data_IF_596811872276
#
_entry.id   IF_596811872276
#
_cell.length_a   1.000
_cell.length_b   1.000
_cell.length_c   1.000
_cell.angle_alpha   90.00
_cell.angle_beta   90.00
_cell.angle_gamma   90.00
#
_symmetry.space_group_name_H-M   'P 1'
#
loop_
_entity.id
_entity.type
_entity.pdbx_description
1 polymer ?
#
# COMPACT_ATOMS: atom_id res chain seq x y z
N UNK A 1 -1.03 -0.33 -6.56
CA UNK A 1 -0.69 0.57 -5.56
C UNK A 1 0.96 0.85 -5.90
N UNK A 2 1.26 2.05 -6.02
CA UNK A 2 2.98 2.10 -5.88
C UNK A 2 3.04 3.07 -4.60
N UNK A 3 4.71 3.10 -4.49
CA UNK A 3 5.20 3.85 -3.67
C UNK A 3 6.25 4.24 -4.32
N UNK A 4 6.73 5.58 -3.83
CA UNK A 4 7.99 6.46 -4.68
C UNK A 4 9.27 6.79 -3.05
N UNK A 5 10.02 6.15 -3.47
CA UNK A 5 11.14 6.82 -1.96
C UNK A 5 11.46 8.07 -2.43
N UNK A 6 12.19 8.63 -1.20
CA UNK A 6 12.97 10.47 -1.59
C UNK A 6 14.05 10.16 -2.63
N UNK A 7 14.41 8.43 -2.92
CA UNK A 7 15.78 9.02 -4.10
C UNK A 7 15.14 8.98 -5.40
N UNK A 8 13.96 8.58 -5.84
CA UNK A 8 12.97 8.55 -6.75
C UNK A 8 12.89 6.64 -7.30
N UNK A 9 13.00 5.66 -6.01
CA UNK A 9 13.02 4.49 -6.49
C UNK A 9 11.43 4.33 -6.53
N UNK A 10 11.05 3.82 -7.35
CA UNK A 10 9.70 3.44 -7.31
C UNK A 10 9.16 1.95 -6.94
N UNK A 11 8.20 1.19 -6.49
CA UNK A 11 7.57 -0.14 -6.11
C UNK A 11 6.07 0.01 -6.18
N UNK A 12 5.76 -1.24 -6.72
CA UNK A 12 4.14 -1.38 -6.95
C UNK A 12 3.78 -2.96 -6.64
N UNK A 13 2.71 -2.78 -5.95
CA UNK A 13 1.58 -3.93 -5.59
C UNK A 13 0.78 -3.96 -6.47
N UNK A 14 -0.35 -4.51 -7.01
CA UNK A 14 -1.21 -4.76 -7.71
C UNK A 14 -2.90 -4.79 -6.43
N UNK A 15 -3.31 -3.90 -6.85
CA UNK A 15 -4.61 -3.23 -5.77
C UNK A 15 -5.20 -4.51 -5.33
N UNK A 16 -5.44 -5.48 -6.58
CA UNK A 16 -6.52 -6.34 -6.16
C UNK A 16 -6.24 -7.19 -5.23
N UNK A 17 -4.66 -7.48 -4.45
CA UNK A 17 -4.20 -7.87 -3.08
C UNK A 17 -4.72 -7.79 -2.30
N UNK A 18 -5.38 -6.28 -2.19
CA UNK A 18 -5.25 -5.74 -0.45
C UNK A 18 -6.89 -5.38 -1.05
N UNK A 19 -7.65 -6.95 -0.40
CA UNK A 19 -9.90 -6.56 -0.51
C UNK A 19 -10.13 -5.32 -0.12
N UNK A 20 -9.69 -4.97 1.00
CA UNK A 20 -9.93 -3.52 1.80
C UNK A 20 -9.73 -2.55 0.95
N UNK A 21 -8.79 -2.17 0.61
CA UNK A 21 -8.41 -1.10 -0.56
C UNK A 21 -9.19 -1.08 -1.78
N UNK A 22 -9.11 -2.37 -2.20
CA UNK A 22 -9.50 -2.68 -3.43
C UNK A 22 -11.34 -2.08 -3.68
N UNK A 23 -12.01 -2.57 -2.60
CA UNK A 23 -13.50 -1.78 -2.45
C UNK A 23 -13.59 -0.75 -1.86
N UNK A 24 -12.61 0.37 -1.05
CA UNK A 24 -12.85 1.32 -0.48
C UNK A 24 -13.01 2.20 -1.76
N UNK A 25 -14.30 3.30 -1.27
CA UNK A 25 -13.86 4.23 -1.79
C UNK A 25 -12.68 5.28 -2.25
N UNK A 26 -12.56 6.40 -3.15
CA UNK A 26 -11.29 7.21 -3.18
C UNK A 26 -11.15 7.83 -1.95
N UNK A 27 -12.49 8.79 -1.77
CA UNK A 27 -12.09 9.35 -0.15
C UNK A 27 -11.26 8.41 1.71
N UNK A 28 -11.83 7.31 1.41
CA UNK A 28 -10.90 6.72 2.26
C UNK A 28 -9.68 6.02 2.07
N UNK A 29 -9.53 5.70 0.05
CA UNK A 29 -8.20 5.20 0.05
C UNK A 29 -7.40 6.66 0.28
N UNK A 30 -7.91 7.70 0.40
CA UNK A 30 -6.99 9.30 0.15
C UNK A 30 -6.48 9.29 1.85
N UNK A 31 -7.04 8.91 2.89
CA UNK A 31 -7.37 9.36 4.01
C UNK A 31 -6.34 7.94 4.66
N UNK A 32 -5.55 7.93 4.29
CA UNK A 32 -3.89 7.17 5.30
C UNK A 32 -3.40 7.68 6.05
N UNK A 33 -2.55 7.72 6.70
CA UNK A 33 -1.53 8.17 7.88
C UNK A 33 -0.10 7.10 7.47
N UNK A 34 0.93 8.19 6.97
CA UNK A 34 2.41 6.99 7.26
C UNK A 34 3.04 7.34 8.68
N UNK A 35 3.56 5.88 8.74
CA UNK A 35 4.69 5.94 9.87
C UNK A 35 6.22 5.65 9.39
N UNK A 36 7.35 5.82 10.05
CA UNK A 36 8.23 5.12 9.46
C UNK A 36 8.48 3.38 8.59
N UNK A 37 7.29 2.67 9.29
CA UNK A 37 7.33 1.64 9.07
C UNK A 37 6.73 1.28 7.69
N UNK A 38 5.81 2.03 7.66
CA UNK A 38 4.27 1.69 6.37
C UNK A 38 3.42 2.99 6.49
N UNK A 39 2.15 2.32 6.15
CA UNK A 39 0.99 3.20 5.48
C UNK A 39 -0.24 1.97 6.74
N UNK A 40 -1.16 3.07 6.99
CA UNK A 40 -1.86 3.20 7.90
C UNK A 40 -3.66 3.31 7.48
N UNK A 41 -4.43 2.64 6.80
CA UNK A 41 -5.86 3.24 6.62
C UNK A 41 -6.92 3.32 7.89
N UNK A 42 -7.15 3.88 8.81
CA UNK A 42 -7.74 3.77 9.72
C UNK A 42 -9.29 3.59 9.76
N UNK A 43 -9.60 4.27 8.60
CA UNK A 43 -10.90 4.02 8.17
C UNK A 43 -11.55 2.63 7.59
N UNK A 44 -9.84 2.10 7.35
CA UNK A 44 -10.06 0.43 6.81
C UNK A 44 -9.63 -0.51 7.74
N UNK A 45 -9.23 -0.57 8.66
CA UNK A 45 -8.25 -0.93 9.36
C UNK A 45 -7.28 -2.01 8.80
N UNK A 46 -6.60 -1.27 8.26
CA UNK A 46 -5.56 -1.99 7.04
C UNK A 46 -4.31 -1.54 7.14
N UNK A 47 -3.04 -2.05 7.26
CA UNK A 47 -1.98 -1.55 7.61
C UNK A 47 -1.19 -2.35 6.23
N UNK A 48 0.16 -1.80 5.86
CA UNK A 48 1.10 -1.81 5.32
C UNK A 48 2.40 -1.86 5.15
N UNK A 49 3.13 -2.49 5.30
CA UNK A 49 4.47 -1.99 5.63
C UNK A 49 5.17 -1.97 4.36
N UNK A 50 6.43 -0.89 4.02
CA UNK A 50 6.74 0.12 3.42
C UNK A 50 8.42 -1.49 2.74
N UNK A 51 8.92 -2.22 3.87
CA UNK A 51 9.53 -3.47 3.80
C UNK A 51 8.67 -4.55 2.65
N UNK A 52 7.44 -4.59 2.84
CA UNK A 52 6.74 -5.32 1.72
C UNK A 52 6.41 -5.14 0.33
N UNK A 53 6.86 -4.10 0.18
CA UNK A 53 6.89 -3.42 -1.62
C UNK A 53 8.49 -3.92 -2.06
N UNK A 54 9.27 -4.47 -0.87
CA UNK A 54 10.72 -4.31 -1.34
C UNK A 54 11.34 -6.09 -1.46
N UNK A 55 10.71 -6.93 -0.33
CA UNK A 55 10.63 -8.19 0.19
C UNK A 55 9.51 -9.34 -0.53
N UNK A 56 8.15 -8.62 -1.23
CA UNK A 56 7.59 -9.60 -1.85
C UNK A 56 7.03 -9.13 -2.82
N UNK A 57 7.33 -9.66 -4.22
CA UNK A 57 6.64 -9.44 -5.44
C UNK A 57 5.92 -11.17 -5.04
N UNK A 58 4.22 -10.94 -5.17
CA UNK A 58 3.57 -12.12 -5.50
C UNK A 58 3.61 -12.06 -7.40
N UNK A 59 4.89 -12.64 -7.72
CA UNK A 59 4.72 -13.21 -9.32
C UNK A 59 2.97 -13.74 -9.50
N UNK A 60 2.46 -13.10 -10.32
CA UNK A 60 1.03 -14.14 -10.72
C UNK A 60 1.75 -15.13 -11.73
N UNK A 61 1.78 -16.07 -11.44
CA UNK A 61 2.61 -17.23 -11.91
C UNK A 61 1.25 -17.55 -13.03
#
# INVERSE_FOLDING_TARGET
MFIQTVSGEERSQPLKWFPKLLNASLAERQRFELSPFGIHWPSLDEDLSFEGFFTYSRQLG
#
